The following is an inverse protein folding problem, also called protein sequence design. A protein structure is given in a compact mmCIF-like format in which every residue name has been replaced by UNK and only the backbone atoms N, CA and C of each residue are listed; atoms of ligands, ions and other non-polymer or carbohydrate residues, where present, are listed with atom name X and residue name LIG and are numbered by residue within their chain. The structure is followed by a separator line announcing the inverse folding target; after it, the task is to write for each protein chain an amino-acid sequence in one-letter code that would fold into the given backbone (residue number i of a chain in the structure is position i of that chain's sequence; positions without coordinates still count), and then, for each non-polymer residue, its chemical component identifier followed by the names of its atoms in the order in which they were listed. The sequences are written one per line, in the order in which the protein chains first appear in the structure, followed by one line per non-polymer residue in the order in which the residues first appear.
data_IF_658093181866
#
_entry.id   IF_658093181866
#
_cell.length_a   1.000
_cell.length_b   1.000
_cell.length_c   1.000
_cell.angle_alpha   90.00
_cell.angle_beta   90.00
_cell.angle_gamma   90.00
#
_symmetry.space_group_name_H-M   'P 1'
#
loop_
_entity.id
_entity.type
_entity.pdbx_description
1 polymer ?
#
# COMPACT_ATOMS: atom_id res chain seq x y z
N UNK A 1 12.48 15.49 -4.50
CA UNK A 1 12.40 16.84 -3.22
C UNK A 1 12.19 17.93 -3.64
N UNK A 2 11.14 18.89 -3.03
CA UNK A 2 10.71 20.21 -3.58
C UNK A 2 10.89 20.77 -1.99
N UNK A 3 11.45 22.26 -2.62
CA UNK A 3 11.34 23.27 -1.52
C UNK A 3 9.34 23.13 -0.78
N UNK A 4 9.20 23.06 0.20
CA UNK A 4 7.96 23.20 1.03
C UNK A 4 7.93 24.73 1.97
N UNK A 5 8.95 25.13 2.29
CA UNK A 5 8.73 26.27 3.37
C UNK A 5 9.73 26.89 3.64
N UNK A 6 10.17 28.21 3.83
CA UNK A 6 11.37 28.71 4.13
C UNK A 6 11.43 29.83 5.14
N UNK A 7 12.18 29.74 5.61
CA UNK A 7 12.71 30.92 7.11
C UNK A 7 13.69 31.82 6.40
N UNK A 8 13.52 32.84 6.15
CA UNK A 8 14.73 34.07 5.75
C UNK A 8 15.46 34.54 7.03
N UNK A 9 17.06 34.89 6.92
CA UNK A 9 17.33 35.08 7.89
C UNK A 9 17.19 36.82 7.99
N UNK A 10 17.54 37.96 8.74
CA UNK A 10 18.02 37.48 10.44
C UNK A 10 16.63 36.65 11.07
N UNK A 11 16.72 35.69 12.00
CA UNK A 11 15.66 34.72 12.57
C UNK A 11 16.23 34.57 14.00
N UNK A 12 15.38 34.38 15.20
CA UNK A 12 15.44 34.81 15.98
C UNK A 12 16.07 32.89 16.63
N UNK A 13 16.65 32.32 17.55
CA UNK A 13 16.75 30.88 17.99
C UNK A 13 15.34 30.48 18.31
N UNK A 14 14.51 30.73 18.80
CA UNK A 14 13.03 30.58 19.07
C UNK A 14 12.39 30.44 17.76
N UNK A 15 12.03 31.27 16.75
CA UNK A 15 11.91 31.13 15.13
C UNK A 15 12.79 30.03 14.88
N UNK A 16 14.14 29.99 14.81
CA UNK A 16 14.51 28.67 14.16
C UNK A 16 13.75 27.50 14.58
N UNK A 17 13.79 27.47 16.34
CA UNK A 17 13.41 25.82 16.86
C UNK A 17 11.90 25.90 16.39
N UNK A 18 11.10 26.31 16.60
CA UNK A 18 9.84 26.50 16.20
C UNK A 18 9.69 26.34 14.49
N UNK A 19 10.67 26.41 13.55
CA UNK A 19 10.93 26.02 12.40
C UNK A 19 10.81 24.98 12.13
N UNK A 20 12.32 24.33 12.80
CA UNK A 20 12.34 23.16 12.47
C UNK A 20 11.36 22.12 13.53
N UNK A 21 10.69 22.26 14.02
CA UNK A 21 9.66 21.48 15.17
C UNK A 21 8.57 21.10 14.27
N UNK A 22 7.86 21.87 13.57
CA UNK A 22 6.67 22.22 12.60
C UNK A 22 7.19 21.26 11.46
N UNK A 23 8.52 22.08 10.90
CA UNK A 23 9.15 21.22 9.33
C UNK A 23 9.69 19.94 9.60
N UNK A 24 10.14 19.87 10.37
CA UNK A 24 11.19 18.15 10.29
C UNK A 24 10.78 17.08 11.55
N UNK A 25 9.85 17.70 12.53
CA UNK A 25 9.87 16.76 13.80
C UNK A 25 8.00 16.46 13.26
N UNK A 26 7.13 17.57 13.08
CA UNK A 26 5.93 17.15 12.75
C UNK A 26 5.77 16.77 11.46
N UNK A 27 6.03 17.29 10.16
CA UNK A 27 6.27 17.04 9.06
C UNK A 27 6.96 16.21 7.98
N UNK A 28 8.66 15.46 8.52
CA UNK A 28 9.39 14.74 8.24
C UNK A 28 10.32 15.46 7.28
N UNK A 29 9.81 16.79 7.08
CA UNK A 29 11.26 17.37 6.20
C UNK A 29 12.50 17.41 6.20
N UNK A 30 13.00 17.53 5.42
CA UNK A 30 14.61 17.62 5.72
C UNK A 30 15.26 19.06 5.71
N UNK A 31 15.68 19.50 7.05
CA UNK A 31 15.97 21.17 7.28
C UNK A 31 17.17 21.30 6.66
N UNK A 32 17.40 22.50 5.94
CA UNK A 32 19.09 22.79 4.70
C UNK A 32 19.02 24.51 5.58
N UNK A 33 20.16 24.37 5.88
CA UNK A 33 20.59 25.79 6.67
C UNK A 33 21.43 26.63 5.45
N UNK A 34 20.66 27.57 5.21
CA UNK A 34 21.44 28.40 3.97
C UNK A 34 22.18 29.72 4.49
N UNK A 35 23.09 30.46 3.65
CA UNK A 35 23.81 31.89 3.86
C UNK A 35 22.68 32.72 4.18
N UNK A 36 21.10 32.84 3.86
CA UNK A 36 20.09 33.72 3.32
C UNK A 36 19.09 33.31 4.11
N UNK A 37 18.94 31.25 4.47
CA UNK A 37 17.43 30.54 4.90
C UNK A 37 17.83 30.06 6.05
N UNK A 38 16.38 29.31 6.33
CA UNK A 38 16.63 27.83 6.57
C UNK A 38 15.41 27.57 5.76
N UNK A 39 15.68 26.18 5.17
CA UNK A 39 14.84 25.68 3.66
C UNK A 39 14.24 24.30 4.67
N UNK A 40 13.14 24.04 4.25
CA UNK A 40 12.49 22.76 4.46
C UNK A 40 12.13 22.26 3.45
N UNK A 41 12.64 20.83 3.18
CA UNK A 41 12.36 20.28 1.70
C UNK A 41 11.89 18.94 2.16
N UNK A 42 10.57 18.49 1.23
CA UNK A 42 9.95 17.28 1.12
C UNK A 42 10.13 16.58 0.25
N UNK A 43 9.38 15.51 0.53
CA UNK A 43 8.89 14.85 -1.30
C UNK A 43 8.26 15.53 -2.03
N UNK A 44 7.95 15.64 -3.45
CA UNK A 44 7.09 15.74 -4.40
C UNK A 44 5.89 14.81 -3.85
N UNK A 45 4.64 15.15 -4.57
CA UNK A 45 3.70 14.09 -4.60
C UNK A 45 3.98 13.24 -5.42
N UNK A 46 4.38 12.52 -6.46
CA UNK A 46 4.97 11.66 -7.11
C UNK A 46 5.72 11.10 -6.29
N UNK A 47 7.02 11.60 -5.33
CA UNK A 47 7.52 10.78 -4.59
C UNK A 47 6.91 10.23 -3.60
N UNK A 48 6.21 10.51 -2.73
CA UNK A 48 5.19 10.04 -1.54
C UNK A 48 3.84 9.45 -2.47
N UNK A 49 3.54 9.40 -3.15
CA UNK A 49 2.91 8.30 -3.84
C UNK A 49 3.35 7.05 -4.26
N UNK A 50 4.95 6.92 -4.92
CA UNK A 50 5.55 5.95 -5.20
C UNK A 50 5.66 5.21 -3.97
N UNK A 51 6.67 5.40 -2.88
CA UNK A 51 6.49 5.22 -1.47
C UNK A 51 5.64 4.85 -0.89
N UNK A 52 4.06 5.42 -0.98
CA UNK A 52 3.21 4.50 -0.68
C UNK A 52 2.75 3.85 -1.10
N UNK A 53 3.14 3.53 -2.58
CA UNK A 53 2.70 1.93 -3.30
C UNK A 53 4.18 1.02 -2.85
N UNK A 54 4.80 1.64 -2.75
CA UNK A 54 6.60 0.73 -2.23
C UNK A 54 5.83 -0.22 -0.97
N UNK A 55 5.25 0.84 0.04
CA UNK A 55 5.11 0.41 1.45
C UNK A 55 3.76 -0.43 1.53
N UNK A 56 2.69 -0.34 0.14
CA UNK A 56 1.79 -1.14 0.09
C UNK A 56 2.02 -2.44 -0.44
N UNK A 57 2.78 -2.71 -1.49
CA UNK A 57 3.62 -4.01 -2.05
C UNK A 57 4.25 -4.65 -1.07
N UNK A 58 5.11 -3.93 -0.27
CA UNK A 58 5.35 -5.02 0.71
C UNK A 58 4.57 -5.43 2.36
N UNK A 59 3.08 -5.06 2.05
CA UNK A 59 2.75 -5.66 2.94
C UNK A 59 2.17 -7.30 2.79
N UNK A 60 1.87 -7.65 3.99
CA UNK A 60 2.12 -9.00 3.86
C UNK A 60 0.93 -9.46 4.54
N UNK A 61 0.09 -10.46 3.76
CA UNK A 61 -1.17 -11.05 4.84
C UNK A 61 -1.09 -12.88 4.67
N UNK A 62 -1.29 -13.71 5.68
CA UNK A 62 -1.05 -15.12 5.98
C UNK A 62 -2.11 -15.95 5.14
N UNK A 63 -1.94 -17.19 4.85
CA UNK A 63 -3.03 -17.96 4.39
C UNK A 63 -4.74 -17.99 4.77
N UNK A 64 -4.48 -17.90 6.10
CA UNK A 64 -5.46 -17.98 6.96
C UNK A 64 -6.63 -16.51 7.67
N UNK A 65 -5.61 -15.16 7.49
CA UNK A 65 -5.47 -14.08 6.94
C UNK A 65 -7.06 -13.64 5.71
N UNK A 66 -6.32 -14.13 4.61
CA UNK A 66 -7.47 -14.01 3.50
C UNK A 66 -8.62 -14.97 3.26
N UNK A 67 -8.51 -15.97 3.74
CA UNK A 67 -9.27 -17.62 3.68
C UNK A 67 -10.54 -16.64 4.84
N UNK A 68 -10.07 -16.46 6.27
CA UNK A 68 -10.96 -15.54 7.09
C UNK A 68 -11.52 -14.33 6.17
N UNK A 69 -11.01 -13.63 5.55
CA UNK A 69 -11.62 -12.06 4.73
C UNK A 69 -12.83 -12.55 3.83
N UNK A 70 -12.27 -13.56 3.19
CA UNK A 70 -13.04 -14.09 1.78
C UNK A 70 -14.43 -14.73 2.71
N UNK A 71 -14.10 -15.39 3.67
CA UNK A 71 -15.10 -15.91 4.23
C UNK A 71 -15.99 -15.04 4.78
N UNK A 72 -15.91 -14.16 5.86
CA UNK A 72 -16.42 -13.41 6.16
C UNK A 72 -17.10 -12.55 5.29
N UNK A 73 -17.08 -11.77 4.09
CA UNK A 73 -17.05 -10.98 2.61
C UNK A 73 -18.44 -11.62 1.99
N UNK A 74 -17.96 -13.29 1.95
CA UNK A 74 -18.28 -13.69 0.52
C UNK A 74 -18.84 -15.08 1.01
N UNK A 75 -18.53 -15.73 1.79
CA UNK A 75 -18.97 -17.11 2.70
C UNK A 75 -17.97 -18.43 1.75
N UNK A 76 -17.37 -17.33 1.27
CA UNK A 76 -16.40 -18.47 0.48
C UNK A 76 -14.93 -18.84 1.10
N UNK A 77 -14.19 -20.17 0.38
CA UNK A 77 -12.55 -20.38 1.15
C UNK A 77 -12.14 -20.62 0.11
N UNK A 78 -10.77 -21.03 -0.25
CA UNK A 78 -9.73 -21.21 -0.95
C UNK A 78 -9.94 -22.32 -2.16
N UNK A 79 -11.01 -23.43 -2.05
CA UNK A 79 -11.42 -24.51 -2.76
C UNK A 79 -12.33 -23.71 -3.51
N UNK A 80 -13.38 -22.81 -2.68
CA UNK A 80 -14.32 -21.85 -3.84
C UNK A 80 -13.76 -20.71 -4.52
N UNK A 81 -12.81 -20.27 -4.17
CA UNK A 81 -11.65 -18.82 -5.10
C UNK A 81 -11.05 -20.06 -6.18
N UNK A 82 -10.41 -21.09 -6.06
CA UNK A 82 -9.71 -21.69 -7.18
C UNK A 82 -10.46 -22.58 -7.98
N UNK A 83 -12.10 -22.61 -7.76
CA UNK A 83 -12.92 -23.24 -8.42
C UNK A 83 -13.64 -21.57 -9.29
N UNK A 84 -13.77 -21.14 -8.76
CA UNK A 84 -13.79 -19.63 -9.69
C UNK A 84 -12.85 -19.15 -10.19
N UNK A 85 -11.94 -19.20 -10.10
CA UNK A 85 -10.38 -18.64 -11.46
C UNK A 85 -10.27 -19.70 -12.47
N UNK A 86 -10.41 -21.43 -12.18
CA UNK A 86 -10.60 -21.99 -12.93
C UNK A 86 -11.16 -21.72 -13.86
N UNK A 87 -12.95 -21.67 -13.39
CA UNK A 87 -13.84 -21.01 -14.23
C UNK A 87 -13.74 -20.04 -15.33
N UNK A 88 -13.18 -18.94 -14.47
CA UNK A 88 -13.30 -17.19 -15.52
C UNK A 88 -11.95 -17.14 -16.02
N UNK A 89 -10.86 -18.07 -15.43
CA UNK A 89 -9.88 -17.43 -16.16
C UNK A 89 -9.16 -19.15 -16.33
N UNK A 90 -9.56 -19.84 -17.40
CA UNK A 90 -9.15 -21.29 -17.88
C UNK A 90 -7.71 -21.00 -17.88
N UNK A 91 -6.86 -20.46 -18.62
CA UNK A 91 -5.68 -19.67 -19.04
C UNK A 91 -4.63 -19.97 -17.94
N UNK A 92 -4.92 -19.63 -16.75
CA UNK A 92 -4.39 -19.54 -15.22
C UNK A 92 -3.75 -21.16 -14.94
N UNK A 93 -2.13 -21.10 -14.62
CA UNK A 93 -1.87 -22.67 -14.00
C UNK A 93 -2.19 -22.54 -12.81
N UNK A 94 -3.66 -23.18 -12.40
CA UNK A 94 -3.80 -23.30 -11.19
C UNK A 94 -3.38 -24.25 -9.89
N UNK A 95 -2.45 -25.17 -10.49
CA UNK A 95 -1.69 -26.01 -9.84
C UNK A 95 -0.95 -25.37 -8.97
N UNK A 96 0.06 -24.34 -10.58
CA UNK A 96 1.10 -23.22 -9.76
C UNK A 96 0.50 -22.38 -9.24
N UNK A 97 -0.79 -21.88 -9.04
CA UNK A 97 -1.23 -20.97 -8.40
C UNK A 97 -1.64 -21.91 -6.66
N UNK A 98 -1.79 -23.07 -6.97
CA UNK A 98 -2.01 -23.85 -5.57
C UNK A 98 -0.50 -23.80 -4.81
N UNK A 99 0.32 -24.11 -5.67
CA UNK A 99 1.70 -24.15 -5.02
C UNK A 99 1.57 -22.54 -4.26
N UNK A 100 1.47 -21.22 -4.86
CA UNK A 100 1.55 -19.70 -4.01
C UNK A 100 0.51 -19.61 -2.90
N UNK A 101 -0.66 -20.53 -3.10
CA UNK A 101 -1.08 -20.49 -2.05
C UNK A 101 -1.04 -21.21 -0.59
N UNK A 102 -0.15 -21.94 -1.15
CA UNK A 102 0.77 -22.50 0.35
C UNK A 102 2.38 -22.22 0.84
N UNK A 103 2.41 -20.57 0.15
CA UNK A 103 3.38 -19.59 0.83
C UNK A 103 3.20 -19.30 1.85
N UNK A 104 3.80 -19.27 2.49
CA UNK A 104 4.11 -18.92 4.60
C UNK A 104 3.30 -17.95 4.33
N UNK A 105 3.42 -16.69 3.60
CA UNK A 105 2.64 -15.57 3.35
C UNK A 105 2.72 -14.66 2.31
N UNK A 106 1.63 -13.77 1.60
CA UNK A 106 1.05 -14.01 0.15
C UNK A 106 1.38 -11.73 0.68
N UNK A 107 2.28 -11.21 -0.20
CA UNK A 107 2.37 -10.03 -0.67
C UNK A 107 1.66 -9.72 -1.45
N UNK A 108 1.43 -8.23 -0.90
CA UNK A 108 0.85 -7.31 -2.04
C UNK A 108 1.21 -6.74 -3.30
N UNK A 109 2.30 -6.45 -3.06
CA UNK A 109 2.98 -6.86 -4.59
C UNK A 109 3.20 -7.41 -5.18
N UNK A 110 2.37 -9.13 -4.92
CA UNK A 110 3.06 -10.35 -6.18
C UNK A 110 2.15 -10.02 -7.12
N UNK A 111 3.38 -10.26 -8.52
CA UNK A 111 3.02 -10.61 -9.72
C UNK A 111 3.30 -11.39 -10.31
N UNK A 112 2.02 -11.96 -11.00
CA UNK A 112 1.54 -13.30 -12.11
C UNK A 112 1.96 -12.65 -13.55
N UNK A 113 2.30 -13.60 -13.85
CA UNK A 113 2.30 -13.06 -15.77
C UNK A 113 1.92 -11.68 -15.78
N UNK A 114 3.12 -10.34 -14.85
CA UNK A 114 3.03 -9.47 -15.47
C UNK A 114 2.04 -8.45 -14.74
N UNK A 115 1.11 -9.13 -14.02
CA UNK A 115 0.04 -8.63 -13.42
C UNK A 115 -0.14 -8.46 -11.78
N UNK A 116 -0.59 -7.54 -11.34
CA UNK A 116 -0.59 -8.03 -9.51
C UNK A 116 -1.37 -8.93 -9.74
N UNK A 117 -1.51 -10.29 -8.40
CA UNK A 117 -2.01 -11.26 -8.24
C UNK A 117 -2.99 -10.51 -7.46
N UNK A 118 -3.23 -10.15 -6.54
CA UNK A 118 -4.12 -9.56 -5.84
C UNK A 118 -5.80 -8.93 -6.41
N UNK A 119 -4.67 -7.90 -7.32
CA UNK A 119 -5.90 -7.07 -8.28
C UNK A 119 -6.77 -7.70 -9.54
N UNK A 120 -6.19 -9.01 -9.58
CA UNK A 120 -7.24 -10.08 -10.46
C UNK A 120 -7.84 -10.37 -9.58
N UNK A 121 -7.21 -11.00 -8.67
CA UNK A 121 -8.45 -12.05 -7.83
C UNK A 121 -9.58 -11.36 -7.20
N UNK A 122 -9.21 -9.55 -6.81
CA UNK A 122 -10.16 -8.31 -6.47
C UNK A 122 -11.19 -8.70 -7.78
N UNK A 123 -10.56 -8.04 -8.62
CA UNK A 123 -11.43 -7.84 -9.89
C UNK A 123 -13.02 -8.89 -9.67
N UNK A 124 -11.84 -10.44 -9.73
CA UNK A 124 -13.08 -11.48 -9.85
C UNK A 124 -13.78 -11.32 -9.21
N UNK A 125 -13.60 -10.61 -7.75
CA UNK A 125 -14.44 -10.93 -6.66
C UNK A 125 -15.82 -9.92 -6.92
N UNK A 126 -15.31 -8.83 -7.47
CA UNK A 126 -16.01 -7.38 -7.50
C UNK A 126 -15.11 -6.38 -6.67
N UNK A 127 -13.89 -6.24 -6.40
CA UNK A 127 -13.16 -5.67 -5.43
C UNK A 127 -11.98 -4.67 -6.97
N UNK A 128 -11.96 -3.51 -6.05
CA UNK A 128 -10.49 -2.93 -6.94
C UNK A 128 -9.63 -3.25 -6.34
N UNK A 129 -8.31 -2.73 -7.20
CA UNK A 129 -6.92 -2.55 -6.50
C UNK A 129 -6.94 -1.32 -4.79
N UNK A 130 -7.71 -0.43 -4.76
CA UNK A 130 -8.24 -0.18 -3.46
C UNK A 130 -8.91 -0.81 -2.30
N UNK A 131 -9.99 -1.86 -2.53
CA UNK A 131 -10.29 -2.11 -1.57
C UNK A 131 -9.32 -4.06 -1.27
N UNK A 132 -8.72 -4.04 -2.25
CA UNK A 132 -7.43 -5.26 -2.02
C UNK A 132 -5.95 -4.57 -0.91
N UNK A 133 -5.34 -3.08 -1.29
CA UNK A 133 -4.76 -3.12 -0.33
C UNK A 133 -5.26 -2.16 0.58
N UNK A 134 -6.81 -1.94 1.05
CA UNK A 134 -7.83 -2.17 2.40
C UNK A 134 -7.44 -3.33 3.09
N UNK A 135 -7.41 -4.39 2.13
CA UNK A 135 -7.28 -6.17 2.99
C UNK A 135 -6.42 -6.27 3.33
N UNK A 136 -5.02 -5.63 2.67
CA UNK A 136 -3.70 -6.40 3.17
C UNK A 136 -3.18 -5.11 4.68
N UNK A 137 -3.92 -3.90 4.50
CA UNK A 137 -3.83 -3.34 5.49
C UNK A 137 -4.76 -4.00 7.34
N UNK A 138 -5.87 -4.09 6.71
CA UNK A 138 -6.99 -4.09 7.89
C UNK A 138 -7.53 -5.84 8.05
N UNK A 139 -6.92 -6.75 6.89
CA UNK A 139 -7.12 -8.15 7.38
C UNK A 139 -9.08 -8.49 6.83
N UNK A 140 -9.63 -7.58 6.27
CA UNK A 140 -10.72 -7.79 5.60
C UNK A 140 -10.88 -6.90 4.78
N UNK A 141 -11.72 -7.29 4.06
CA UNK A 141 -12.23 -6.75 2.62
C UNK A 141 -13.59 -5.68 2.93
N UNK A 142 -13.47 -4.58 2.35
CA UNK A 142 -14.39 -3.67 2.57
C UNK A 142 -15.73 -3.99 3.05
N UNK A 143 -17.23 -4.11 3.19
CA UNK A 143 -18.13 -4.35 3.19
C UNK A 143 -18.95 -3.99 1.65
N UNK A 144 -19.44 -4.57 0.67
CA UNK A 144 -20.29 -3.91 -0.63
C UNK A 144 -21.30 -3.98 -0.39
N UNK A 145 -22.41 -2.51 -0.22
CA UNK A 145 -23.54 -2.95 -0.89
C UNK A 145 -24.40 -3.93 -1.90
N UNK A 146 -25.12 -4.57 -1.01
CA UNK A 146 -25.51 -5.57 -2.23
C UNK A 146 -26.43 -5.08 -3.47
#
# INVERSE_FOLDING_TARGET
MELKEILHKPYTEEQRLDFIVENNHNSGYEIRETETALEAWGYTEEEEEQRERERLDALTLTPADVERALYKAKGMDFDDLKELIHTQLPQVDIKGLAIEFRAKDFYRGAVANGMRLFDVVGALLGYTSSDMDYLFENKELPAKEE
#
